data_IF_354190330564
#
_entry.id   IF_354190330564
#
_cell.length_a   1.000
_cell.length_b   1.000
_cell.length_c   1.000
_cell.angle_alpha   90.00
_cell.angle_beta   90.00
_cell.angle_gamma   90.00
#
_symmetry.space_group_name_H-M   'P 1'
#
loop_
_entity.id
_entity.type
_entity.pdbx_description
1 polymer ?
#
# COMPACT_ATOMS: atom_id res chain seq x y z
N UNK A 1 14.82 -49.12 74.17
CA UNK A 1 13.57 -48.53 74.33
C UNK A 1 14.00 -47.31 72.97
N UNK A 2 13.19 -46.97 72.51
CA UNK A 2 12.83 -45.85 71.27
C UNK A 2 14.45 -45.21 70.34
N UNK A 3 14.36 -45.96 69.44
CA UNK A 3 15.57 -45.25 68.13
C UNK A 3 14.52 -44.14 67.68
N UNK A 4 15.63 -42.79 67.70
CA UNK A 4 14.82 -41.52 66.80
C UNK A 4 15.21 -42.22 64.96
N UNK A 5 13.88 -41.36 64.42
CA UNK A 5 13.96 -41.77 63.05
C UNK A 5 13.97 -40.20 62.32
N UNK A 6 14.98 -40.02 61.82
CA UNK A 6 15.55 -38.73 61.35
C UNK A 6 14.68 -39.07 60.27
N UNK A 7 13.80 -37.99 60.02
CA UNK A 7 13.45 -37.83 58.12
C UNK A 7 14.50 -36.69 57.32
N UNK A 8 14.84 -37.29 56.41
CA UNK A 8 15.52 -36.76 55.39
C UNK A 8 14.49 -36.01 54.00
N UNK A 9 14.63 -34.48 54.65
CA UNK A 9 13.48 -34.23 53.59
C UNK A 9 14.24 -33.99 52.04
N UNK A 10 14.56 -34.71 51.09
CA UNK A 10 15.17 -34.38 49.85
C UNK A 10 14.07 -33.12 49.13
N UNK A 11 14.76 -32.10 49.02
CA UNK A 11 14.16 -30.97 48.21
C UNK A 11 14.69 -30.95 47.04
N UNK A 12 13.93 -31.58 45.70
CA UNK A 12 14.49 -31.81 44.61
C UNK A 12 13.83 -30.22 43.90
N UNK A 13 14.98 -29.95 43.35
CA UNK A 13 15.02 -28.19 42.63
C UNK A 13 14.65 -29.00 41.22
N UNK A 14 13.41 -28.52 40.77
CA UNK A 14 13.13 -28.30 39.65
C UNK A 14 13.55 -27.51 39.12
N UNK A 15 14.85 -27.39 38.27
CA UNK A 15 14.96 -26.18 37.08
C UNK A 15 14.46 -26.27 36.50
N UNK A 16 13.09 -25.29 36.27
CA UNK A 16 12.76 -24.88 35.38
C UNK A 16 13.37 -24.58 34.22
N UNK A 17 13.32 -25.70 33.15
CA UNK A 17 14.12 -25.10 32.00
C UNK A 17 12.94 -24.53 30.78
N UNK A 18 13.15 -23.03 30.89
CA UNK A 18 11.86 -21.81 30.27
C UNK A 18 12.94 -22.41 29.05
N UNK A 19 12.10 -23.34 27.72
CA UNK A 19 12.22 -23.11 26.49
C UNK A 19 12.19 -21.85 26.32
N UNK A 20 13.39 -20.73 26.39
CA UNK A 20 13.48 -19.63 25.35
C UNK A 20 12.98 -20.15 23.97
N UNK A 21 12.10 -19.50 24.07
CA UNK A 21 11.01 -19.71 22.22
C UNK A 21 12.42 -19.02 21.92
N UNK A 22 12.58 -19.33 20.60
CA UNK A 22 13.43 -19.33 19.66
C UNK A 22 13.33 -17.88 19.01
N UNK A 23 13.53 -17.17 19.33
CA UNK A 23 13.02 -15.82 18.34
C UNK A 23 12.78 -15.82 16.85
N UNK A 24 11.27 -15.97 16.20
CA UNK A 24 11.46 -15.53 15.38
C UNK A 24 11.98 -14.70 14.49
N UNK A 25 13.11 -15.00 13.91
CA UNK A 25 14.55 -13.67 13.30
C UNK A 25 13.69 -13.90 11.96
N UNK A 26 12.77 -14.38 11.52
CA UNK A 26 12.44 -13.92 10.06
C UNK A 26 11.85 -12.97 9.49
N UNK A 27 11.34 -12.25 8.43
CA UNK A 27 11.09 -11.10 8.45
C UNK A 27 10.28 -11.40 7.12
N UNK A 28 9.55 -11.70 6.24
CA UNK A 28 8.76 -11.97 5.05
C UNK A 28 7.83 -10.61 4.31
N UNK A 29 8.01 -10.16 3.76
CA UNK A 29 7.42 -8.97 3.39
C UNK A 29 7.12 -9.26 1.94
N UNK A 30 6.12 -8.38 1.71
CA UNK A 30 5.61 -8.13 0.21
C UNK A 30 4.92 -7.04 0.03
N UNK A 31 5.40 -6.69 -1.77
CA UNK A 31 5.16 -5.02 -1.84
C UNK A 31 5.00 -5.42 -3.56
N UNK A 32 4.60 -4.04 -3.77
CA UNK A 32 4.65 -4.13 -5.13
C UNK A 32 6.05 -3.58 -5.83
N UNK A 33 6.63 -3.74 -7.07
CA UNK A 33 8.27 -3.76 -7.43
C UNK A 33 8.16 -2.11 -6.96
N UNK A 34 7.98 -0.84 -7.76
CA UNK A 34 8.34 -0.13 -7.44
C UNK A 34 6.90 0.83 -6.79
N UNK A 35 7.24 2.13 -6.10
CA UNK A 35 8.03 2.62 -4.98
C UNK A 35 8.78 1.03 -3.98
N UNK A 36 7.90 0.21 -3.65
CA UNK A 36 7.24 -0.40 -2.58
C UNK A 36 8.46 -0.98 -1.93
N UNK A 37 9.20 -2.25 -2.87
CA UNK A 37 10.05 -2.84 -2.86
C UNK A 37 11.09 -2.44 -2.46
N UNK A 38 11.07 -1.05 -3.53
CA UNK A 38 12.98 -0.38 -3.46
C UNK A 38 13.17 0.40 -2.18
N UNK A 39 12.10 0.59 -1.60
CA UNK A 39 11.78 1.29 -0.49
C UNK A 39 12.37 0.25 1.06
N UNK A 40 11.36 -0.83 0.75
CA UNK A 40 12.00 -1.68 1.99
C UNK A 40 13.68 -2.30 1.40
N UNK A 41 13.97 -2.45 0.23
CA UNK A 41 15.34 -3.06 0.30
C UNK A 41 16.73 -1.73 0.91
N UNK A 42 15.86 -0.79 1.00
CA UNK A 42 16.70 -0.10 1.91
C UNK A 42 16.73 0.56 3.26
N UNK A 43 15.71 -0.58 3.88
CA UNK A 43 16.08 -0.48 5.34
C UNK A 43 16.40 -2.01 5.78
N UNK A 44 16.52 -2.74 4.54
CA UNK A 44 17.22 -4.31 4.54
C UNK A 44 18.23 -4.66 6.05
N UNK A 45 19.45 -3.42 5.33
CA UNK A 45 20.63 -3.98 6.23
C UNK A 45 20.08 -3.26 7.98
N UNK A 46 19.37 -2.15 8.01
CA UNK A 46 19.15 -2.18 9.45
C UNK A 46 18.22 -3.15 10.02
N UNK A 47 17.56 -4.12 9.61
CA UNK A 47 16.51 -4.91 9.97
C UNK A 47 18.17 -5.97 10.27
N UNK A 48 18.86 -6.90 9.17
CA UNK A 48 19.98 -7.60 9.53
C UNK A 48 20.79 -7.05 10.86
N UNK A 49 20.96 -5.55 11.10
CA UNK A 49 21.81 -5.59 11.98
C UNK A 49 20.94 -5.57 13.32
N UNK A 50 19.54 -5.73 13.60
CA UNK A 50 18.56 -6.41 14.38
C UNK A 50 18.62 -7.83 14.29
N UNK A 51 19.01 -8.20 13.63
CA UNK A 51 18.96 -9.82 13.36
C UNK A 51 17.80 -10.48 12.43
N UNK A 52 17.32 -9.81 11.69
CA UNK A 52 16.36 -10.50 10.76
C UNK A 52 17.19 -11.03 9.71
N UNK A 53 16.79 -12.28 9.15
CA UNK A 53 17.00 -12.70 8.11
C UNK A 53 15.40 -12.23 6.77
N UNK A 54 15.77 -11.31 6.20
CA UNK A 54 14.58 -10.71 5.63
C UNK A 54 14.64 -11.50 4.09
N UNK A 55 13.23 -11.23 3.51
CA UNK A 55 12.81 -11.87 2.69
C UNK A 55 11.41 -10.91 1.90
N UNK A 56 11.88 -10.30 0.70
CA UNK A 56 10.82 -9.73 0.27
C UNK A 56 10.14 -10.15 -0.78
N UNK A 57 9.36 -10.66 -1.13
CA UNK A 57 8.26 -11.02 -2.15
C UNK A 57 7.92 -9.74 -3.20
N UNK A 58 7.98 -9.89 -4.45
CA UNK A 58 7.63 -8.54 -4.80
C UNK A 58 6.48 -9.09 -5.92
N UNK A 59 5.36 -8.54 -6.07
CA UNK A 59 4.03 -9.05 -7.00
C UNK A 59 3.47 -7.52 -7.49
N UNK A 60 2.57 -8.26 -8.82
CA UNK A 60 2.63 -7.22 -9.75
C UNK A 60 0.85 -6.87 -9.98
N UNK A 61 0.06 -7.63 -9.19
CA UNK A 61 -1.08 -7.57 -8.78
C UNK A 61 -1.66 -7.00 -7.25
N UNK A 62 -3.03 -6.33 -7.12
CA UNK A 62 -3.55 -5.93 -5.94
C UNK A 62 -3.84 -7.06 -4.97
N UNK A 63 -3.67 -8.06 -5.65
CA UNK A 63 -4.88 -8.97 -4.87
C UNK A 63 -4.17 -9.76 -4.01
N UNK A 64 -2.74 -10.63 -4.73
CA UNK A 64 -2.14 -11.39 -3.90
C UNK A 64 -1.33 -10.91 -2.88
N UNK A 65 -1.35 -9.70 -2.53
CA UNK A 65 0.28 -9.51 -1.43
C UNK A 65 -0.87 -9.69 -0.14
N UNK A 66 -2.30 -9.15 -0.32
CA UNK A 66 -3.39 -9.50 0.52
C UNK A 66 -3.47 -10.94 1.02
N UNK A 67 -4.08 -11.74 0.07
CA UNK A 67 -4.07 -12.95 0.53
C UNK A 67 -2.94 -13.76 0.93
N UNK A 68 -1.68 -13.62 0.15
CA UNK A 68 -0.37 -13.93 0.83
C UNK A 68 -0.68 -13.53 2.39
N UNK A 69 -0.60 -12.51 2.94
CA UNK A 69 -0.71 -12.32 4.17
C UNK A 69 -1.71 -12.79 5.12
N UNK A 70 -2.80 -12.76 4.52
CA UNK A 70 -4.12 -13.80 5.24
C UNK A 70 -3.55 -15.23 5.54
N UNK A 71 -2.87 -15.71 4.86
CA UNK A 71 -2.73 -17.21 4.51
C UNK A 71 -1.55 -17.27 5.89
N UNK A 72 -0.92 -16.46 6.21
CA UNK A 72 0.40 -16.66 6.76
C UNK A 72 1.74 -17.17 6.14
N UNK A 73 1.95 -16.54 4.99
CA UNK A 73 2.90 -16.31 4.30
C UNK A 73 3.82 -15.23 3.77
N UNK A 74 3.20 -14.07 4.46
CA UNK A 74 4.07 -12.79 4.80
C UNK A 74 3.53 -12.38 6.29
N UNK A 75 4.35 -11.53 7.16
CA UNK A 75 4.43 -11.15 8.24
C UNK A 75 3.68 -9.70 7.95
N UNK A 76 4.36 -8.93 7.43
CA UNK A 76 3.57 -7.97 6.20
C UNK A 76 3.55 -7.59 4.93
N UNK A 77 2.40 -6.67 4.68
CA UNK A 77 2.62 -6.13 2.94
C UNK A 77 2.50 -4.76 2.90
N UNK A 78 3.22 -4.09 2.28
CA UNK A 78 3.69 -2.31 1.46
C UNK A 78 2.92 -2.35 -0.07
N UNK A 79 1.27 -1.94 -0.43
CA UNK A 79 1.44 -2.03 -2.00
C UNK A 79 -0.07 -1.00 -1.88
N UNK A 80 -0.70 -0.69 -0.51
CA UNK A 80 -2.14 -0.36 -0.70
C UNK A 80 -1.91 0.67 0.55
N UNK A 81 -3.31 1.39 0.14
CA UNK A 81 -4.02 3.03 1.12
C UNK A 81 -4.50 1.95 1.72
N UNK A 82 -4.92 2.44 3.05
CA UNK A 82 -5.59 2.08 4.34
C UNK A 82 -7.37 2.05 3.74
N UNK A 83 -7.61 2.90 2.87
CA UNK A 83 -9.45 2.35 2.23
C UNK A 83 -9.34 1.56 1.31
N UNK A 84 -8.30 1.11 0.87
CA UNK A 84 -7.91 -0.45 -0.30
C UNK A 84 -8.27 -1.39 0.96
N UNK A 85 -7.33 -1.14 1.55
CA UNK A 85 -7.28 -2.51 2.86
C UNK A 85 -8.41 -2.57 3.65
N UNK A 86 -9.07 -1.56 3.81
CA UNK A 86 -10.40 -1.82 4.79
C UNK A 86 -11.62 -2.33 3.59
N UNK A 87 -11.95 -2.12 2.56
CA UNK A 87 -12.73 -2.80 1.06
C UNK A 87 -11.91 -4.23 1.25
N UNK A 88 -10.80 -4.10 0.64
CA UNK A 88 -10.56 -5.75 0.42
C UNK A 88 -10.69 -7.02 2.00
N UNK A 89 -10.28 -6.46 3.27
CA UNK A 89 -10.40 -6.98 4.44
C UNK A 89 -11.85 -7.82 4.33
N UNK A 90 -13.37 -6.39 4.52
CA UNK A 90 -14.07 -6.28 4.42
C UNK A 90 -14.81 -7.57 3.51
N UNK A 91 -14.82 -7.38 2.74
CA UNK A 91 -14.90 -8.41 1.26
C UNK A 91 -14.39 -10.30 1.18
N UNK A 92 -13.28 -10.04 1.92
CA UNK A 92 -12.87 -11.46 1.87
C UNK A 92 -12.59 -12.33 3.82
N UNK A 93 -13.38 -11.38 4.15
CA UNK A 93 -13.35 -11.51 5.30
C UNK A 93 -11.93 -11.85 6.74
N UNK A 94 -11.09 -10.80 6.29
CA UNK A 94 -9.92 -10.93 6.99
C UNK A 94 -9.97 -9.98 7.94
N UNK A 95 -8.92 -10.38 8.55
CA UNK A 95 -8.69 -9.28 9.99
C UNK A 95 -7.09 -8.90 9.88
N UNK A 96 -7.45 -8.22 8.77
CA UNK A 96 -5.97 -7.08 8.12
C UNK A 96 -6.30 -5.80 8.65
N UNK A 97 -4.76 -5.18 9.16
CA UNK A 97 -4.83 -3.66 9.73
C UNK A 97 -3.47 -3.06 9.15
N UNK A 98 -3.86 -1.94 8.97
CA UNK A 98 -2.63 -0.73 9.16
C UNK A 98 -2.21 -0.78 9.83
N UNK A 99 -0.47 -1.09 10.18
CA UNK A 99 0.03 -0.41 11.09
C UNK A 99 0.90 0.85 11.16
N UNK A 100 1.51 0.92 9.80
CA UNK A 100 2.04 2.62 9.98
C UNK A 100 1.78 3.38 8.57
N UNK A 101 1.71 4.56 8.68
CA UNK A 101 1.62 5.13 6.96
C UNK A 101 3.22 5.45 6.73
N UNK A 102 3.59 4.91 5.36
CA UNK A 102 5.21 5.36 4.49
C UNK A 102 5.30 6.56 4.34
N UNK A 103 4.29 6.94 2.85
CA UNK A 103 4.11 7.37 1.62
C UNK A 103 2.51 7.77 1.07
N UNK A 104 2.87 8.55 0.44
CA UNK A 104 1.63 9.08 -0.77
C UNK A 104 1.81 8.85 -1.78
N UNK A 105 1.12 8.53 -2.74
CA UNK A 105 0.94 8.53 -4.31
C UNK A 105 0.40 9.10 -4.82
N UNK A 106 0.85 10.40 -5.46
CA UNK A 106 -0.47 11.19 -6.26
C UNK A 106 -0.91 10.65 -7.37
N UNK A 107 -2.49 10.49 -7.13
CA UNK A 107 -3.58 9.75 -8.25
C UNK A 107 -3.36 10.53 -9.43
N UNK A 108 -2.77 10.22 -11.05
CA UNK A 108 -2.80 11.02 -11.96
C UNK A 108 -3.42 10.64 -13.12
N UNK A 109 -4.23 11.72 -14.08
CA UNK A 109 -4.39 11.00 -15.15
C UNK A 109 -3.11 11.69 -15.87
N UNK A 110 -3.23 10.52 -17.10
CA UNK A 110 -1.95 10.82 -18.00
C UNK A 110 -2.47 10.27 -19.52
N UNK A 111 -1.28 10.74 -20.64
CA UNK A 111 -1.94 10.17 -22.13
C UNK A 111 -1.18 10.15 -22.73
N UNK A 112 -0.63 9.54 -23.57
CA UNK A 112 0.19 9.15 -25.13
C UNK A 112 0.05 9.72 -26.22
N UNK A 113 -1.33 9.67 -26.06
CA UNK A 113 -1.61 10.30 -27.43
C UNK A 113 -2.71 11.63 -27.50
N UNK A 114 -2.47 12.31 -26.47
CA UNK A 114 -3.21 13.56 -26.30
C UNK A 114 -2.16 14.81 -25.13
N UNK A 115 -1.95 16.08 -25.53
CA UNK A 115 -1.03 16.62 -24.43
C UNK A 115 -1.52 17.27 -23.65
N UNK A 116 -3.07 17.57 -23.82
CA UNK A 116 -3.38 18.12 -22.86
C UNK A 116 -5.10 17.54 -22.25
N UNK A 117 -5.96 17.89 -21.32
CA UNK A 117 -6.83 18.12 -20.63
C UNK A 117 -7.77 18.48 -21.98
N UNK A 118 -7.31 19.67 -22.47
CA UNK A 118 -7.92 20.81 -22.92
C UNK A 118 -8.42 19.95 -24.78
N UNK A 119 -7.36 19.14 -25.21
CA UNK A 119 -8.08 17.74 -26.46
C UNK A 119 -8.77 17.07 -26.01
N UNK A 120 -9.34 16.91 -25.03
CA UNK A 120 -10.50 15.98 -24.73
C UNK A 120 -11.97 15.91 -25.85
N UNK A 121 -11.71 15.34 -26.43
CA UNK A 121 -13.10 15.21 -27.42
C UNK A 121 -14.23 13.99 -27.16
N UNK A 122 -15.75 14.49 -28.25
CA UNK A 122 -16.60 13.42 -27.74
C UNK A 122 -15.90 11.92 -28.46
N UNK A 123 -15.92 11.12 -27.74
CA UNK A 123 -16.02 9.83 -27.92
C UNK A 123 -14.23 9.39 -27.69
N UNK A 124 -13.80 10.06 -27.19
CA UNK A 124 -12.06 9.46 -26.06
C UNK A 124 -12.78 8.91 -25.32
N UNK A 125 -11.96 8.17 -24.70
CA UNK A 125 -11.92 6.93 -24.10
C UNK A 125 -10.65 7.15 -23.07
N UNK A 126 -11.65 6.66 -21.41
CA UNK A 126 -10.85 7.25 -20.61
C UNK A 126 -10.79 5.93 -19.77
N UNK A 127 -9.27 5.41 -19.50
CA UNK A 127 -9.80 3.81 -18.32
C UNK A 127 -9.43 4.20 -17.16
N UNK A 128 -9.91 3.64 -15.95
CA UNK A 128 -9.92 3.62 -14.89
C UNK A 128 -9.60 2.49 -13.63
N UNK A 129 -9.43 2.40 -13.09
CA UNK A 129 -9.29 1.20 -11.84
C UNK A 129 -10.42 0.77 -11.68
N UNK A 130 -10.77 -0.25 -11.95
CA UNK A 130 -12.21 -0.95 -11.37
C UNK A 130 -12.31 -1.83 -9.97
N UNK A 131 -11.54 -1.60 -9.18
CA UNK A 131 -11.75 -1.79 -8.05
C UNK A 131 -12.57 -0.74 -7.02
N UNK A 132 -13.47 -0.92 -6.05
CA UNK A 132 -14.42 0.49 -5.64
C UNK A 132 -13.39 1.59 -5.27
N UNK A 133 -12.30 1.09 -4.72
CA UNK A 133 -11.71 2.21 -3.79
C UNK A 133 -10.63 3.38 -5.10
N UNK A 134 -10.28 2.55 -5.47
CA UNK A 134 -9.47 3.56 -6.94
C UNK A 134 -10.35 3.79 -7.95
N UNK A 135 -11.19 3.04 -8.35
CA UNK A 135 -11.77 3.54 -9.40
C UNK A 135 -12.84 4.90 -9.12
N UNK A 136 -13.60 4.86 -7.59
CA UNK A 136 -14.05 5.88 -7.06
C UNK A 136 -13.51 6.99 -6.63
N UNK A 137 -12.17 6.81 -6.14
CA UNK A 137 -10.63 7.79 -5.94
C UNK A 137 -10.64 8.55 -7.85
N UNK A 138 -10.29 7.84 -8.61
CA UNK A 138 -10.28 8.00 -10.14
C UNK A 138 -11.41 8.75 -10.46
N UNK A 139 -12.70 8.25 -10.40
CA UNK A 139 -14.22 9.37 -10.77
C UNK A 139 -13.83 10.53 -9.72
N UNK A 140 -13.61 10.78 -8.49
CA UNK A 140 -13.23 12.14 -7.87
C UNK A 140 -12.29 13.13 -8.59
N UNK A 141 -10.89 12.62 -9.00
CA UNK A 141 -10.09 13.16 -9.94
C UNK A 141 -10.56 13.90 -11.20
N UNK A 142 -11.39 12.99 -11.91
CA UNK A 142 -11.96 13.11 -13.29
C UNK A 142 -12.94 14.44 -12.60
N UNK A 143 -13.61 14.11 -12.04
CA UNK A 143 -14.63 15.18 -11.08
C UNK A 143 -13.54 16.73 -10.72
N UNK A 144 -12.61 16.75 -10.07
CA UNK A 144 -11.95 18.08 -9.64
C UNK A 144 -11.33 18.59 -11.25
N UNK A 145 -11.25 17.81 -12.05
CA UNK A 145 -10.74 18.44 -13.46
C UNK A 145 -11.86 18.96 -14.54
N UNK A 146 -12.97 18.50 -13.98
CA UNK A 146 -14.17 19.27 -14.61
C UNK A 146 -14.59 18.37 -16.05
N UNK A 147 -13.86 17.08 -16.02
CA UNK A 147 -14.67 15.92 -16.68
C UNK A 147 -15.87 15.21 -16.78
N UNK A 148 -16.19 15.21 -15.39
CA UNK A 148 -17.66 14.47 -15.35
C UNK A 148 -18.26 15.43 -13.74
N UNK A 149 -19.21 14.93 -14.00
CA UNK A 149 -19.50 15.63 -12.09
C UNK A 149 -20.38 14.00 -11.98
N UNK A 150 -20.37 14.17 -10.39
CA UNK A 150 -20.72 12.85 -9.91
C UNK A 150 -21.66 13.39 -8.94
N UNK A 151 -22.54 12.28 -8.44
CA UNK A 151 -23.51 12.59 -7.09
C UNK A 151 -23.07 13.18 -6.55
N UNK A 152 -23.16 13.83 -5.05
CA UNK A 152 -22.48 14.31 -4.01
C UNK A 152 -22.29 13.50 -3.01
N UNK A 153 -21.15 13.40 -2.06
CA UNK A 153 -21.75 12.74 -0.71
C UNK A 153 -20.88 11.03 -0.92
N UNK A 154 -20.97 10.59 -2.10
CA UNK A 154 -20.36 9.01 -2.42
C UNK A 154 -19.00 8.55 -1.91
N UNK A 155 -18.51 9.93 -1.76
CA UNK A 155 -16.38 9.69 -2.11
C UNK A 155 -15.95 8.40 -2.54
N UNK A 156 -15.16 7.34 -2.30
CA UNK A 156 -15.31 6.61 -2.69
C UNK A 156 -15.74 5.55 -2.93
N UNK A 157 -16.94 5.63 -3.30
CA UNK A 157 -17.77 4.79 -3.17
C UNK A 157 -18.75 5.26 -5.16
N UNK A 158 -18.39 6.21 -5.16
CA UNK A 158 -18.90 6.61 -6.24
C UNK A 158 -18.43 5.22 -7.69
N UNK A 159 -19.14 4.88 -8.10
CA UNK A 159 -19.13 4.24 -9.38
C UNK A 159 -19.69 5.21 -11.08
N UNK A 160 -19.25 4.73 -11.72
CA UNK A 160 -19.48 5.16 -12.93
C UNK A 160 -21.09 4.90 -13.20
N UNK A 161 -21.98 4.51 -12.48
CA UNK A 161 -23.12 4.61 -12.55
C UNK A 161 -24.13 6.06 -12.06
N UNK A 162 -22.91 6.51 -11.23
CA UNK A 162 -23.05 7.99 -9.95
C UNK A 162 -22.73 8.78 -10.87
N UNK A 163 -22.15 8.99 -12.47
CA UNK A 163 -21.38 10.38 -13.17
C UNK A 163 -23.07 10.81 -13.34
N UNK A 164 -23.37 12.27 -13.42
CA UNK A 164 -24.22 12.91 -13.84
C UNK A 164 -24.62 13.72 -14.83
N UNK A 165 -23.50 13.91 -15.31
CA UNK A 165 -22.69 14.81 -16.28
C UNK A 165 -21.58 14.87 -17.25
N UNK A 166 -21.33 14.91 -17.88
CA UNK A 166 -19.67 14.58 -19.09
C UNK A 166 -20.01 16.10 -19.60
N UNK A 167 -18.48 16.84 -19.59
CA UNK A 167 -18.10 17.83 -20.23
C UNK A 167 -18.14 17.51 -21.79
N UNK A 168 -17.71 15.94 -22.46
CA UNK A 168 -17.42 15.09 -23.46
C UNK A 168 -18.49 14.26 -23.71
N UNK A 169 -18.89 13.46 -24.24
CA UNK A 169 -19.55 12.38 -24.64
C UNK A 169 -18.50 11.32 -24.36
N UNK A 170 -17.76 10.82 -23.83
CA UNK A 170 -16.81 10.51 -23.31
C UNK A 170 -17.47 8.46 -22.89
N UNK A 171 -16.28 7.63 -23.14
CA UNK A 171 -16.24 6.19 -22.98
C UNK A 171 -15.86 5.86 -21.66
N UNK A 172 -15.82 5.55 -20.56
CA UNK A 172 -15.28 5.26 -19.48
C UNK A 172 -15.03 4.33 -19.46
N UNK A 173 -13.83 2.99 -19.45
CA UNK A 173 -13.26 1.91 -19.58
C UNK A 173 -12.81 1.94 -17.98
N UNK A 174 -13.18 0.48 -17.11
CA UNK A 174 -13.32 0.00 -16.25
C UNK A 174 -12.11 -1.23 -16.28
N UNK A 175 -10.49 -0.91 -16.32
CA UNK A 175 -9.85 -1.86 -15.83
C UNK A 175 -9.17 -2.36 -14.82
N UNK A 176 -8.75 -3.44 -14.27
CA UNK A 176 -7.41 -4.13 -13.19
C UNK A 176 -6.54 -2.55 -13.31
N UNK A 177 -6.28 -2.36 -12.03
CA UNK A 177 -5.27 -1.58 -11.91
C UNK A 177 -3.74 -0.93 -12.13
N UNK A 178 -3.20 -2.35 -12.11
CA UNK A 178 -1.74 -2.59 -13.03
C UNK A 178 -2.30 -2.83 -14.64
N UNK A 179 -3.44 -2.81 -14.75
CA UNK A 179 -3.32 -2.96 -16.82
C UNK A 179 -3.57 -1.59 -17.28
N UNK A 180 -4.23 -0.54 -16.68
CA UNK A 180 -4.31 0.87 -16.68
C UNK A 180 -3.07 1.55 -17.28
N UNK A 181 -1.93 1.37 -16.99
CA UNK A 181 -0.63 1.73 -17.12
C UNK A 181 0.10 1.14 -18.47
N UNK A 182 -0.22 -0.27 -18.32
CA UNK A 182 0.10 -0.97 -20.17
C UNK A 182 -0.78 -0.63 -21.68
N UNK A 183 -2.05 -0.02 -20.91
CA UNK A 183 -2.93 -0.31 -22.19
C UNK A 183 -3.06 1.19 -22.45
N UNK A 184 -2.75 2.29 -21.86
CA UNK A 184 -2.53 3.62 -22.09
C UNK A 184 -2.74 3.93 -23.36
N UNK A 185 -1.89 2.88 -24.40
CA UNK A 185 -1.90 3.41 -25.82
C UNK A 185 -3.34 2.68 -26.93
N UNK A 186 -4.01 2.22 -25.82
CA UNK A 186 -5.72 1.68 -26.27
C UNK A 186 -6.32 2.46 -26.25
N UNK A 187 -6.23 3.46 -25.38
CA UNK A 187 -7.33 4.80 -24.91
C UNK A 187 -6.51 6.08 -24.75
N UNK A 188 -7.71 7.46 -24.66
CA UNK A 188 -7.13 8.46 -25.14
C UNK A 188 -6.51 9.23 -23.66
N UNK A 189 -7.50 8.79 -23.11
CA UNK A 189 -6.65 8.75 -21.41
C UNK A 189 -7.01 7.88 -20.43
N UNK A 190 -6.07 8.12 -19.33
CA UNK A 190 -5.48 6.98 -18.21
C UNK A 190 -5.63 7.43 -16.97
N UNK A 191 -6.81 7.51 -15.74
CA UNK A 191 -5.85 7.82 -14.67
C UNK A 191 -5.44 6.00 -14.28
N UNK A 192 -4.11 6.87 -13.64
CA UNK A 192 -3.24 5.62 -13.08
C UNK A 192 -2.73 5.93 -11.79
N UNK A 193 -2.63 4.46 -10.99
CA UNK A 193 -1.54 5.02 -9.45
C UNK A 193 -0.25 5.12 -9.85
N UNK A 194 0.08 5.93 -8.93
CA UNK A 194 1.72 6.09 -8.96
C UNK A 194 2.66 4.99 -9.22
N UNK A 195 2.47 4.14 -8.59
CA UNK A 195 3.50 2.62 -8.46
C UNK A 195 3.23 2.12 -10.18
N UNK A 196 1.94 2.28 -10.50
CA UNK A 196 1.68 1.26 -11.99
C UNK A 196 2.29 2.59 -13.05
N UNK A 197 2.33 3.92 -12.74
CA UNK A 197 2.95 4.92 -13.97
C UNK A 197 4.55 4.88 -13.93
N UNK A 198 5.15 4.82 -12.85
CA UNK A 198 6.48 4.57 -12.13
C UNK A 198 7.18 3.21 -13.13
N UNK A 199 6.39 2.29 -13.00
CA UNK A 199 6.86 0.90 -13.10
C UNK A 199 6.76 1.07 -14.99
N UNK A 200 5.37 1.52 -15.35
CA UNK A 200 5.52 1.41 -16.86
C UNK A 200 6.50 3.08 -17.26
N UNK A 201 7.04 4.02 -16.42
CA UNK A 201 7.98 4.79 -17.06
C UNK A 201 6.35 6.11 -17.75
N UNK A 202 5.84 6.18 -16.94
CA UNK A 202 4.99 7.10 -17.73
C UNK A 202 4.77 8.58 -16.71
N UNK A 203 6.00 8.64 -15.80
CA UNK A 203 5.87 10.01 -15.11
C UNK A 203 5.91 11.50 -15.62
N UNK A 204 6.46 11.23 -16.95
CA UNK A 204 6.51 12.71 -17.52
C UNK A 204 5.32 12.81 -18.76
N UNK A 205 3.92 11.90 -18.68
CA UNK A 205 3.29 11.75 -19.36
C UNK A 205 1.95 11.97 -18.37
N UNK A 206 1.80 12.97 -17.49
CA UNK A 206 1.16 13.14 -16.06
C UNK A 206 0.12 14.68 -16.98
N UNK A 207 -0.83 14.60 -16.96
CA UNK A 207 -1.55 16.20 -17.60
C UNK A 207 -2.16 16.27 -16.46
N UNK A 208 -2.61 16.05 -15.63
CA UNK A 208 -3.08 16.52 -13.87
C UNK A 208 -3.07 15.28 -13.01
N UNK A 209 -2.93 15.40 -12.08
CA UNK A 209 -2.37 15.01 -10.38
C UNK A 209 -3.15 15.31 -9.24
N UNK A 210 -3.40 14.77 -8.06
CA UNK A 210 -3.61 15.17 -7.17
C UNK A 210 -2.72 16.12 -6.40
N UNK A 211 -3.17 17.17 -5.67
CA UNK A 211 -2.26 17.60 -4.79
C UNK A 211 -1.42 17.01 -3.88
N UNK A 212 -0.07 17.12 -3.91
CA UNK A 212 0.51 16.53 -2.22
C UNK A 212 0.23 16.83 -1.12
N UNK A 213 -0.62 18.07 -0.70
CA UNK A 213 -0.56 18.73 0.42
C UNK A 213 -2.52 18.26 0.76
N UNK A 214 -2.95 17.90 -0.27
CA UNK A 214 -4.71 17.72 0.38
C UNK A 214 -4.61 16.60 1.07
N UNK A 215 -5.87 16.65 1.29
CA UNK A 215 -6.72 15.63 2.10
C UNK A 215 -6.60 13.86 1.48
N UNK A 216 -6.24 14.23 0.65
CA UNK A 216 -6.09 13.05 -0.52
C UNK A 216 -4.48 12.19 0.00
N UNK A 217 -3.66 13.06 0.40
CA UNK A 217 -2.52 12.68 0.90
C UNK A 217 -2.34 12.08 1.94
N UNK A 218 -3.21 12.12 3.27
CA UNK A 218 -3.51 11.32 4.10
C UNK A 218 -4.45 10.44 4.10
N UNK A 219 -5.65 10.34 3.31
CA UNK A 219 -6.52 9.60 3.07
C UNK A 219 -5.82 8.17 1.95
N UNK A 220 -5.21 8.80 1.23
CA UNK A 220 -4.26 7.72 0.53
C UNK A 220 -3.10 7.52 0.77
N UNK A 221 -2.55 7.73 2.36
CA UNK A 221 -1.39 7.12 2.87
C UNK A 221 -0.84 5.28 2.58
N UNK A 222 0.07 5.11 1.41
CA UNK A 222 -0.05 3.54 1.60
C UNK A 222 0.83 3.48 3.05
N UNK A 223 0.49 2.03 3.28
CA UNK A 223 0.60 1.39 4.66
C UNK A 223 1.25 0.50 4.36
N UNK A 224 2.08 0.22 6.00
CA UNK A 224 1.99 -1.25 6.17
C UNK A 224 1.03 -2.29 6.66
N UNK A 225 0.60 -2.92 6.02
CA UNK A 225 -0.46 -3.97 6.29
C UNK A 225 0.15 -5.23 6.74
N UNK A 226 -0.81 -5.67 8.17
CA UNK A 226 -0.58 -6.82 8.76
C UNK A 226 -1.72 -7.68 9.50
N UNK A 227 -1.55 -8.55 9.88
CA UNK A 227 -2.96 -9.56 11.03
C UNK A 227 -3.00 -9.01 11.79
N UNK A 228 -4.38 -8.30 12.01
CA UNK A 228 -4.41 -7.97 13.66
C UNK A 228 -3.75 -8.48 14.68
N UNK A 229 -3.72 -9.51 14.81
CA UNK A 229 -3.07 -10.03 16.27
C UNK A 229 -1.27 -9.87 16.19
N UNK A 230 -1.15 -9.44 15.29
CA UNK A 230 0.87 -9.56 14.58
C UNK A 230 0.86 -7.51 14.90
N UNK A 231 -0.08 -6.83 14.93
CA UNK A 231 -0.01 -5.88 14.47
C UNK A 231 1.25 -5.12 16.11
N UNK A 232 1.22 -5.75 17.11
CA UNK A 232 1.65 -5.13 18.76
C UNK A 232 3.33 -6.14 18.55
N UNK A 233 3.85 -7.12 17.38
CA UNK A 233 4.91 -7.75 17.30
C UNK A 233 6.31 -7.36 17.57
N UNK A 234 6.90 -7.88 17.71
CA UNK A 234 8.24 -6.90 17.90
C UNK A 234 8.89 -6.93 16.73
N UNK A 235 8.43 -7.64 15.51
CA UNK A 235 8.99 -7.28 14.10
C UNK A 235 8.59 -6.57 13.41
N UNK A 236 7.26 -6.52 13.61
CA UNK A 236 6.50 -5.06 12.80
C UNK A 236 7.39 -3.69 13.79
N UNK A 237 7.26 -3.89 15.18
CA UNK A 237 7.65 -2.71 15.85
C UNK A 237 9.11 -2.63 14.87
N UNK A 238 10.05 -3.12 14.82
CA UNK A 238 11.48 -3.19 14.75
C UNK A 238 11.32 -2.46 13.38
N UNK A 239 10.22 -3.30 12.15
CA UNK A 239 10.30 -2.65 10.58
C UNK A 239 9.83 -1.61 10.43
N UNK A 240 8.79 -1.28 11.35
CA UNK A 240 8.36 0.20 11.30
C UNK A 240 9.63 1.47 11.99
N UNK A 241 10.32 0.68 12.73
CA UNK A 241 11.54 1.64 13.27
C UNK A 241 12.28 2.31 12.72
N UNK A 242 12.98 1.42 11.43
CA UNK A 242 14.08 1.21 10.80
C UNK A 242 13.41 1.71 9.32
N UNK A 243 11.87 2.53 8.86
CA UNK A 243 11.39 2.34 7.87
C UNK A 243 11.24 4.63 8.26
N UNK A 244 10.47 4.79 9.92
CA UNK A 244 10.66 5.87 10.27
C UNK A 244 11.61 6.59 10.84
N UNK A 245 12.50 6.57 9.64
CA UNK A 245 13.64 7.68 10.35
C UNK A 245 13.94 8.91 8.58
N UNK A 246 14.96 9.78 9.25
CA UNK A 246 14.98 10.88 8.01
C UNK A 246 15.59 10.40 7.01
N UNK A 247 16.61 9.33 7.01
CA UNK A 247 17.18 8.57 5.75
C UNK A 247 16.45 8.08 4.89
N UNK A 248 15.30 7.05 5.42
CA UNK A 248 14.45 6.85 4.41
C UNK A 248 13.12 7.66 3.77
N UNK A 249 13.05 8.70 4.89
CA UNK A 249 12.12 10.22 4.18
C UNK A 249 13.00 11.03 2.96
N UNK A 250 14.09 10.98 2.78
CA UNK A 250 15.63 11.69 2.06
C UNK A 250 15.18 10.61 1.06
N UNK A 251 15.70 9.26 1.24
CA UNK A 251 15.81 8.47 -0.07
C UNK A 251 14.35 8.70 -0.80
N UNK A 252 12.96 8.46 -0.67
CA UNK A 252 11.47 8.85 -0.88
C UNK A 252 12.09 10.01 -2.22
N UNK A 253 12.31 11.09 -1.11
CA UNK A 253 12.25 12.31 -1.88
C UNK A 253 13.26 12.56 -2.77
N UNK A 254 14.48 12.09 -2.46
CA UNK A 254 15.92 12.19 -3.56
C UNK A 254 15.59 11.26 -4.81
N UNK A 255 14.99 10.33 -4.70
CA UNK A 255 14.21 9.26 -5.61
C UNK A 255 13.61 9.06 -6.61
N UNK A 256 12.72 9.52 -6.30
CA UNK A 256 11.36 9.68 -6.86
C UNK A 256 10.76 11.28 -7.60
N UNK A 257 11.66 12.15 -7.25
CA UNK A 257 11.64 13.84 -7.20
C UNK A 257 10.20 14.30 -7.20
N UNK A 258 9.29 13.79 -5.65
CA UNK A 258 8.15 14.25 -5.54
C UNK A 258 6.66 13.16 -6.66
N UNK A 259 7.07 12.41 -7.13
CA UNK A 259 5.94 11.76 -7.23
C UNK A 259 5.71 10.74 -6.77
N UNK A 260 6.56 10.56 -5.52
CA UNK A 260 6.12 9.68 -4.48
C UNK A 260 6.09 10.70 -3.15
N UNK A 261 5.49 10.87 -2.43
CA UNK A 261 5.80 12.08 -1.56
C UNK A 261 5.88 10.59 -0.16
N UNK A 262 6.65 11.37 1.16
CA UNK A 262 7.23 10.55 2.19
C UNK A 262 6.00 11.14 3.24
N UNK A 263 5.41 10.40 3.86
CA UNK A 263 4.60 10.46 5.21
C UNK A 263 5.47 10.22 6.27
N UNK A 264 6.38 9.27 6.54
CA UNK A 264 7.27 9.02 7.83
C UNK A 264 7.60 10.28 8.32
N UNK A 265 7.48 10.65 9.97
CA UNK A 265 7.68 11.82 10.50
C UNK A 265 9.23 11.64 10.69
N UNK A 266 9.97 12.64 10.27
CA UNK A 266 11.33 13.15 10.98
C UNK A 266 11.76 12.93 12.63
N UNK A 267 11.73 11.71 12.68
CA UNK A 267 13.06 11.51 14.28
C UNK A 267 13.88 11.30 13.87
#
# INVERSE_FOLDING_TARGET
MKKLLAGLLAVVLLAGCSSAEEEDKTLKLGASTTPHAEILKQVVPALEEKGYEVTIQEFNDYNMPNKALQDGDLDANYFQHEPYLIDWAENAGADLVAAFDVHFEPLGIYSVNKKSLDELEDGDKIAIPNDNTNGGRALQLLAANGIIEIKEGLGIKATVKDIVSYKKDIEIVELQAETCATNIKDVDYAVINGNNALNAKLSDKVLATEAKDSEAATTYANVIAVRAEDKDSQKIKDLIEVLNTEEVKNYIDETYDGIVVPLVPSK
#
